data_IF_101261165672
#
_entry.id   IF_101261165672
#
_cell.length_a   1.000
_cell.length_b   1.000
_cell.length_c   1.000
_cell.angle_alpha   90.00
_cell.angle_beta   90.00
_cell.angle_gamma   90.00
#
_symmetry.space_group_name_H-M   'P 1'
#
loop_
_entity.id
_entity.type
_entity.pdbx_description
1 polymer ?
#
# COMPACT_ATOMS: atom_id res chain seq x y z
N UNK A 1 6.66 20.42 7.98
CA UNK A 1 6.63 18.77 7.52
C UNK A 1 7.37 18.11 7.44
N UNK A 2 8.10 17.23 7.94
CA UNK A 2 9.20 16.38 7.54
C UNK A 2 8.90 15.17 6.80
N UNK A 3 9.38 15.11 5.42
CA UNK A 3 9.24 13.73 4.88
C UNK A 3 9.45 12.94 5.41
N UNK A 4 9.48 11.47 5.36
CA UNK A 4 10.03 10.63 6.15
C UNK A 4 9.82 9.32 4.62
N UNK A 5 11.31 8.78 4.49
CA UNK A 5 11.81 8.04 3.12
C UNK A 5 11.26 6.90 3.38
N UNK A 6 10.54 6.50 2.43
CA UNK A 6 10.26 4.66 2.39
C UNK A 6 11.29 3.97 1.23
N UNK A 7 12.45 4.06 2.25
CA UNK A 7 13.37 3.43 1.09
C UNK A 7 13.11 2.83 -0.15
N UNK A 8 13.78 2.55 -1.32
CA UNK A 8 13.76 1.28 -2.26
C UNK A 8 13.48 -0.02 -2.14
N UNK A 9 13.00 -0.78 -2.47
CA UNK A 9 12.86 -2.43 -2.05
C UNK A 9 12.57 -2.89 -0.66
N UNK A 10 12.10 -1.47 0.12
CA UNK A 10 12.41 -1.64 1.71
C UNK A 10 10.70 -1.27 2.19
N UNK A 11 10.68 -1.40 3.91
CA UNK A 11 9.58 -0.84 4.06
C UNK A 11 9.71 0.37 5.16
N UNK A 12 8.72 1.13 5.64
CA UNK A 12 8.57 2.02 6.92
C UNK A 12 7.81 1.51 7.23
N UNK A 13 7.51 2.31 9.05
CA UNK A 13 6.07 2.34 9.68
C UNK A 13 6.19 3.30 10.26
N UNK A 14 5.09 3.77 10.73
CA UNK A 14 4.50 4.79 11.80
C UNK A 14 3.34 4.71 12.43
N UNK A 15 3.55 5.16 14.00
CA UNK A 15 2.54 5.15 14.60
C UNK A 15 1.34 6.94 14.13
N UNK A 16 0.24 7.00 13.97
CA UNK A 16 -0.72 8.10 14.14
C UNK A 16 -1.81 7.88 14.08
N UNK A 17 -2.39 9.16 15.23
CA UNK A 17 -3.17 9.23 16.06
C UNK A 17 -4.45 9.90 15.24
N UNK A 18 -5.71 9.47 15.79
CA UNK A 18 -7.08 9.84 15.00
C UNK A 18 -7.08 11.49 14.86
N UNK A 19 -7.66 11.38 13.34
CA UNK A 19 -7.56 12.71 12.66
C UNK A 19 -6.80 13.41 12.60
N UNK A 20 -5.11 12.68 12.73
CA UNK A 20 -3.92 12.73 11.76
C UNK A 20 -4.40 12.54 10.08
N UNK A 21 -3.36 13.59 9.17
CA UNK A 21 -2.76 13.30 7.79
C UNK A 21 -2.31 12.40 7.21
N UNK A 22 -2.36 11.53 6.97
CA UNK A 22 -0.90 10.81 6.05
C UNK A 22 -0.65 10.91 4.37
N UNK A 23 0.22 11.62 4.25
CA UNK A 23 0.62 12.06 2.88
C UNK A 23 1.53 10.88 2.09
N UNK A 24 1.00 10.09 1.39
CA UNK A 24 1.99 9.25 0.86
C UNK A 24 2.48 10.18 -0.86
N UNK A 25 3.48 9.92 -1.11
CA UNK A 25 4.33 10.66 -2.33
C UNK A 25 4.62 9.70 -3.12
N UNK A 26 4.32 9.59 -4.54
CA UNK A 26 4.93 9.02 -5.13
C UNK A 26 6.28 9.95 -6.10
N UNK A 27 7.50 10.14 -5.14
CA UNK A 27 8.29 10.76 -5.69
C UNK A 27 8.77 11.01 -7.38
N UNK A 28 9.29 9.76 -7.66
CA UNK A 28 9.60 9.64 -9.45
C UNK A 28 8.27 9.02 -10.40
N UNK A 29 6.80 8.92 -9.21
CA UNK A 29 5.86 8.67 -10.49
C UNK A 29 5.69 7.00 -10.74
N UNK A 30 6.60 6.21 -10.60
CA UNK A 30 6.47 4.99 -11.48
C UNK A 30 6.77 3.59 -9.72
N UNK A 31 6.82 4.67 -8.74
CA UNK A 31 6.51 3.32 -7.28
C UNK A 31 5.85 3.17 -7.08
N UNK A 32 5.17 1.83 -7.00
CA UNK A 32 4.04 0.89 -6.32
C UNK A 32 4.57 0.82 -5.12
N UNK A 33 3.54 1.66 -3.96
CA UNK A 33 3.75 1.36 -2.55
C UNK A 33 2.46 0.47 -1.49
N UNK A 34 3.35 -0.42 -1.27
CA UNK A 34 2.16 -1.44 -0.83
C UNK A 34 1.52 -0.74 0.75
N UNK A 35 0.63 -0.59 1.00
CA UNK A 35 0.34 0.22 2.27
C UNK A 35 -0.84 -0.76 3.13
N UNK A 36 -0.53 -1.03 4.49
CA UNK A 36 -1.10 -1.24 5.38
C UNK A 36 -1.45 -0.30 6.92
N UNK A 37 -2.28 -0.36 7.55
CA UNK A 37 -3.25 0.06 9.00
C UNK A 37 -3.31 -0.95 9.57
N UNK A 38 -2.94 -1.04 10.37
CA UNK A 38 -3.34 -1.73 11.97
C UNK A 38 -3.90 -0.70 13.34
N UNK A 39 -4.57 -1.18 14.20
CA UNK A 39 -5.25 -0.43 15.12
C UNK A 39 -3.84 -0.55 16.26
N UNK A 40 -3.78 0.68 16.46
CA UNK A 40 -2.51 1.04 17.58
C UNK A 40 -2.41 0.37 18.78
N UNK A 41 -3.29 -0.26 19.56
CA UNK A 41 -3.50 -1.29 20.66
C UNK A 41 -3.79 -2.47 20.32
N UNK A 42 -4.65 -3.16 19.21
CA UNK A 42 -4.62 -4.42 18.75
C UNK A 42 -4.38 -4.56 17.48
N UNK A 43 -2.95 -4.54 17.17
CA UNK A 43 -2.79 -5.37 15.45
C UNK A 43 -3.50 -6.36 14.92
N UNK A 44 -4.10 -7.01 15.46
CA UNK A 44 -5.09 -8.41 15.54
C UNK A 44 -6.20 -7.72 14.39
N UNK A 45 -6.42 -6.40 14.54
CA UNK A 45 -7.31 -5.89 13.69
C UNK A 45 -6.57 -4.82 13.12
N UNK A 46 -6.70 -4.66 11.32
CA UNK A 46 -6.11 -4.51 10.73
C UNK A 46 -7.37 -3.84 9.19
N UNK A 47 -6.82 -3.10 8.70
CA UNK A 47 -7.29 -3.04 7.30
C UNK A 47 -7.35 -3.34 6.40
N UNK A 48 -8.93 -3.67 5.77
CA UNK A 48 -9.31 -5.47 5.06
C UNK A 48 -9.88 -5.03 3.98
N UNK A 49 -8.85 -5.27 2.75
CA UNK A 49 -9.65 -4.70 1.47
C UNK A 49 -10.81 -5.70 1.28
N UNK A 50 -11.07 -6.70 0.95
CA UNK A 50 -12.12 -7.46 0.65
C UNK A 50 -13.33 -6.99 1.67
N UNK A 51 -13.16 -6.19 2.78
CA UNK A 51 -14.05 -5.28 3.53
C UNK A 51 -14.47 -4.07 2.98
N UNK A 52 -13.20 -3.52 2.98
CA UNK A 52 -13.00 -2.11 2.32
C UNK A 52 -14.30 -2.38 0.59
N UNK A 53 -13.64 -2.96 -0.08
CA UNK A 53 -14.51 -3.31 -0.86
C UNK A 53 -16.37 -3.58 -0.88
N UNK A 54 -16.63 -4.08 -0.18
CA UNK A 54 -18.04 -4.40 0.43
C UNK A 54 -18.68 -3.46 1.22
N UNK A 55 -17.94 -2.47 1.55
CA UNK A 55 -18.18 -1.15 2.50
C UNK A 55 -18.43 0.27 1.07
N UNK A 56 -17.57 0.63 0.50
CA UNK A 56 -18.27 1.12 -0.84
C UNK A 56 -18.38 0.73 -2.01
N UNK A 57 -18.57 -0.40 -2.15
CA UNK A 57 -19.21 -1.44 -3.62
C UNK A 57 -18.01 -0.89 -4.42
N UNK A 58 -16.76 -1.04 -4.40
CA UNK A 58 -16.43 -0.76 -5.74
C UNK A 58 -15.20 -1.04 -5.83
N UNK A 59 -14.43 -1.94 -6.31
CA UNK A 59 -13.36 -2.50 -6.34
C UNK A 59 -12.07 -1.40 -6.40
N UNK A 60 -12.00 0.07 -6.63
CA UNK A 60 -11.03 0.81 -6.22
C UNK A 60 -11.63 1.86 -5.46
N UNK A 61 -10.92 2.41 -4.82
CA UNK A 61 -11.69 3.62 -3.80
C UNK A 61 -11.30 5.15 -4.08
N UNK A 62 -12.25 5.82 -4.33
CA UNK A 62 -12.31 7.31 -4.57
C UNK A 62 -12.36 7.96 -3.53
N UNK A 63 -11.87 9.68 -4.17
CA UNK A 63 -12.04 10.26 -2.47
C UNK A 63 -13.15 10.64 -2.05
N UNK A 64 -13.21 10.30 -0.51
CA UNK A 64 -14.30 10.25 -0.24
C UNK A 64 -14.12 9.16 0.97
N UNK A 65 -14.08 8.15 -0.02
CA UNK A 65 -13.97 6.78 0.44
C UNK A 65 -13.61 6.23 1.82
N UNK A 66 -13.87 5.35 2.62
CA UNK A 66 -13.39 5.13 3.67
C UNK A 66 -13.17 3.65 3.88
N UNK A 67 -11.84 3.22 4.14
CA UNK A 67 -11.72 1.68 4.08
C UNK A 67 -11.90 1.57 5.48
N UNK A 68 -12.23 0.07 5.84
CA UNK A 68 -12.48 -0.47 7.53
C UNK A 68 -11.59 -1.90 7.11
N UNK A 69 -11.28 -2.23 8.74
CA UNK A 69 -11.05 -3.21 9.34
C UNK A 69 -11.60 -4.48 8.86
N UNK A 70 -10.70 -5.40 9.36
CA UNK A 70 -11.45 -6.80 9.22
C UNK A 70 -12.79 -6.57 10.21
N UNK A 71 -12.95 -5.67 11.10
CA UNK A 71 -14.14 -5.88 11.77
C UNK A 71 -14.94 -4.55 11.97
N UNK A 72 -15.16 -4.32 10.49
CA UNK A 72 -15.88 -3.04 10.02
C UNK A 72 -15.75 -1.92 10.57
N UNK A 73 -14.95 -1.60 11.18
CA UNK A 73 -14.67 -0.06 11.57
C UNK A 73 -13.83 0.43 10.66
N UNK A 74 -14.31 1.86 10.55
CA UNK A 74 -13.42 2.75 9.45
C UNK A 74 -11.92 3.47 10.15
N UNK A 75 -11.15 3.31 9.29
CA UNK A 75 -9.70 2.92 10.03
C UNK A 75 -8.78 3.95 9.07
N UNK A 76 -8.91 4.21 8.09
CA UNK A 76 -8.42 5.25 6.63
C UNK A 76 -9.76 5.90 5.96
N UNK A 77 -9.58 7.34 5.56
CA UNK A 77 -10.46 8.06 4.72
C UNK A 77 -9.37 8.86 3.52
N UNK A 78 -9.64 8.26 2.27
CA UNK A 78 -8.81 8.72 0.92
C UNK A 78 -9.50 10.11 0.63
N UNK A 79 -8.82 11.49 1.55
CA UNK A 79 -9.19 12.63 1.60
C UNK A 79 -9.20 13.31 0.32
N UNK A 80 -8.11 12.84 -0.54
CA UNK A 80 -7.37 13.47 -1.53
C UNK A 80 -6.50 12.52 -2.40
N UNK A 81 -6.73 12.87 -3.51
CA UNK A 81 -6.07 11.93 -4.65
C UNK A 81 -5.38 13.16 -6.20
N UNK A 82 -3.92 12.89 -6.12
CA UNK A 82 -3.20 13.59 -7.20
C UNK A 82 -2.85 12.52 -8.28
N UNK A 83 -2.45 11.78 -7.65
CA UNK A 83 -1.78 10.27 -8.80
C UNK A 83 -2.71 10.03 -9.92
N UNK A 84 -4.13 10.82 -9.97
CA UNK A 84 -4.83 10.01 -11.82
C UNK A 84 -5.18 8.16 -11.69
N UNK A 85 -4.68 7.89 -10.62
CA UNK A 85 -4.49 6.53 -10.90
C UNK A 85 -5.94 5.70 -10.32
N UNK A 86 -6.32 4.77 -10.20
CA UNK A 86 -6.72 3.62 -9.42
C UNK A 86 -5.58 2.79 -8.70
N UNK A 87 -5.84 3.44 -7.55
CA UNK A 87 -5.39 2.40 -6.13
C UNK A 87 -6.00 0.86 -6.14
N UNK A 88 -4.94 -0.02 -6.27
CA UNK A 88 -5.39 -1.50 -6.52
C UNK A 88 -5.63 -1.72 -5.30
N UNK A 89 -6.92 -2.89 -4.83
CA UNK A 89 -7.22 -3.06 -3.98
C UNK A 89 -7.38 -5.06 -3.80
N UNK A 90 -6.88 -5.73 -5.24
CA UNK A 90 -6.93 -6.86 -5.24
C UNK A 90 -6.08 -7.94 -5.51
N UNK A 91 -4.72 -7.40 -5.48
CA UNK A 91 -3.56 -8.29 -5.74
C UNK A 91 -2.76 -8.22 -4.41
N UNK A 92 -2.69 -9.25 -4.21
CA UNK A 92 -1.64 -9.68 -2.50
C UNK A 92 -0.04 -8.95 -3.11
N UNK A 93 0.20 -8.88 -1.21
CA UNK A 93 1.65 -7.89 -1.79
C UNK A 93 2.52 -9.70 -2.03
N UNK A 94 3.53 -8.72 -2.68
CA UNK A 94 4.28 -9.49 -3.42
C UNK A 94 5.14 -10.43 -2.16
N UNK A 95 5.53 -11.49 -2.13
CA UNK A 95 6.31 -12.23 -1.44
C UNK A 95 7.45 -13.61 -1.46
N UNK A 96 8.17 -14.55 -1.00
CA UNK A 96 9.15 -15.41 -1.97
C UNK A 96 8.48 -15.90 -2.80
N UNK A 97 7.45 -16.72 -2.24
CA UNK A 97 6.46 -17.82 -3.21
C UNK A 97 5.96 -17.01 -4.99
N UNK A 98 5.52 -16.30 -4.61
CA UNK A 98 5.55 -15.09 -5.67
C UNK A 98 6.56 -14.66 -6.51
N UNK A 99 7.65 -14.61 -6.12
CA UNK A 99 9.11 -14.12 -7.21
C UNK A 99 9.35 -15.77 -7.66
N UNK A 100 9.37 -16.73 -6.42
CA UNK A 100 9.37 -18.25 -7.17
C UNK A 100 8.48 -18.98 -7.89
N UNK A 101 7.39 -18.09 -8.72
CA UNK A 101 6.71 -18.66 -9.37
C UNK A 101 6.59 -17.95 -10.86
N UNK A 102 7.25 -16.65 -10.50
CA UNK A 102 8.19 -15.57 -11.55
C UNK A 102 9.30 -16.48 -11.81
N UNK A 103 10.06 -17.25 -11.45
CA UNK A 103 11.39 -18.02 -12.01
C UNK A 103 12.80 -17.21 -11.47
N UNK A 104 12.26 -16.46 -10.42
CA UNK A 104 13.71 -16.65 -9.81
C UNK A 104 14.24 -17.49 -8.47
N UNK A 105 15.75 -17.61 -8.37
CA UNK A 105 16.28 -18.64 -7.82
C UNK A 105 17.03 -17.66 -6.71
N UNK A 106 16.55 -18.02 -5.58
CA UNK A 106 17.44 -17.54 -4.60
C UNK A 106 16.22 -16.42 -3.70
N UNK A 107 16.81 -16.33 -2.73
CA UNK A 107 16.37 -14.66 -1.95
C UNK A 107 16.16 -13.75 -3.06
N UNK A 108 14.62 -13.12 -3.00
CA UNK A 108 14.23 -11.68 -3.68
C UNK A 108 13.67 -10.64 -2.78
N UNK A 109 14.33 -9.71 -2.35
CA UNK A 109 13.11 -8.81 -1.09
C UNK A 109 11.98 -8.65 -1.88
N UNK A 110 10.80 -8.35 -0.72
CA UNK A 110 9.51 -8.34 -1.19
C UNK A 110 8.68 -7.44 -0.15
N UNK A 111 7.58 -7.67 -0.73
CA UNK A 111 6.37 -6.57 0.37
C UNK A 111 6.04 -7.30 1.70
N UNK A 112 5.94 -8.60 1.62
CA UNK A 112 5.79 -9.26 2.82
C UNK A 112 6.95 -9.07 4.20
N UNK A 113 8.20 -8.99 3.46
CA UNK A 113 8.95 -9.23 4.50
C UNK A 113 9.42 -7.96 4.83
N UNK A 114 9.20 -6.74 4.10
CA UNK A 114 9.90 -5.16 4.07
C UNK A 114 8.36 -4.94 5.30
N UNK A 115 6.99 -5.46 5.23
CA UNK A 115 6.22 -5.21 6.50
C UNK A 115 6.97 -5.37 7.53
N UNK A 116 7.13 -6.76 7.64
CA UNK A 116 7.22 -7.19 8.98
C UNK A 116 8.63 -6.87 9.56
N UNK A 117 9.45 -6.55 8.93
CA UNK A 117 10.91 -5.87 9.20
C UNK A 117 10.56 -4.23 9.65
N UNK A 118 9.44 -3.46 8.80
CA UNK A 118 9.03 -2.14 9.20
C UNK A 118 8.09 -1.88 11.09
N UNK A 119 7.66 -2.97 11.06
CA UNK A 119 6.53 -3.17 12.33
C UNK A 119 7.85 -3.78 13.17
N UNK A 120 8.79 -4.29 12.90
CA UNK A 120 9.65 -5.07 14.05
C UNK A 120 10.31 -3.35 14.80
N UNK A 121 10.57 -2.48 14.00
CA UNK A 121 11.00 -1.51 14.31
C UNK A 121 10.24 -0.56 15.43
N UNK A 122 8.72 -0.92 15.35
CA UNK A 122 8.29 -0.29 16.13
C UNK A 122 8.01 -0.90 17.35
N UNK A 123 8.41 -2.29 17.34
CA UNK A 123 8.04 -3.55 18.37
C UNK A 123 6.47 -3.92 18.21
N UNK A 124 6.05 -4.13 16.82
CA UNK A 124 4.95 -4.53 16.96
C UNK A 124 4.57 -5.66 16.06
N UNK A 125 4.07 -6.72 16.43
CA UNK A 125 4.38 -8.05 15.96
C UNK A 125 2.24 -8.32 15.23
N UNK A 126 2.86 -9.31 14.25
CA UNK A 126 1.01 -9.43 13.30
C UNK A 126 1.29 -11.17 13.09
N UNK A 127 0.05 -11.78 13.36
CA UNK A 127 0.10 -13.21 13.08
C UNK A 127 0.47 -13.92 11.37
N UNK A 128 -0.02 -12.52 10.50
CA UNK A 128 -0.23 -13.12 9.32
C UNK A 128 0.41 -12.07 8.64
N UNK A 129 0.51 -11.42 7.23
CA UNK A 129 0.39 -10.78 6.47
C UNK A 129 -0.96 -10.88 6.09
N UNK A 130 -1.83 -9.31 6.45
CA UNK A 130 -2.71 -9.11 5.02
C UNK A 130 -2.69 -8.53 4.38
N UNK A 131 -3.71 -8.60 3.09
CA UNK A 131 -4.08 -8.12 1.84
C UNK A 131 -3.87 -6.05 2.10
N UNK A 132 -3.15 -6.14 1.36
CA UNK A 132 -1.88 -4.14 1.06
C UNK A 132 -3.08 -3.64 0.35
N UNK A 133 -3.54 -2.24 0.85
CA UNK A 133 -3.18 -1.92 -0.41
C UNK A 133 -2.48 -1.10 -1.48
N UNK A 134 -2.79 -1.30 -2.52
CA UNK A 134 -1.64 -1.06 -3.40
C UNK A 134 -1.31 0.44 -4.04
N UNK A 135 -0.64 1.23 -3.70
CA UNK A 135 -0.73 2.59 -3.82
C UNK A 135 0.05 2.93 -5.01
N UNK A 136 -0.60 3.76 -6.66
CA UNK A 136 -0.45 4.06 -7.30
C UNK A 136 0.18 2.52 -8.18
N UNK A 137 -0.60 1.59 -7.84
CA UNK A 137 -0.47 0.22 -8.95
C UNK A 137 -2.03 0.45 -9.76
N UNK A 138 -1.55 -0.24 -10.99
CA UNK A 138 -2.56 0.57 -12.20
C UNK A 138 -2.65 -0.99 -12.51
N UNK A 139 -3.74 -1.89 -12.29
CA UNK A 139 -4.28 -3.15 -12.51
C UNK A 139 -5.82 -3.17 -13.74
N UNK A 140 -5.87 -2.43 -14.30
CA UNK A 140 -7.35 -2.63 -15.37
C UNK A 140 -7.86 -3.95 -15.22
N UNK A 141 -9.04 -4.04 -15.83
CA UNK A 141 -10.17 -5.11 -15.57
C UNK A 141 -10.79 -5.09 -16.34
N UNK A 142 -11.59 -5.95 -16.93
CA UNK A 142 -12.54 -6.02 -18.27
C UNK A 142 -13.92 -6.25 -17.58
N UNK A 143 -15.21 -6.07 -18.36
CA UNK A 143 -16.25 -6.42 -17.81
C UNK A 143 -16.42 -7.88 -17.56
N UNK A 144 -15.60 -8.71 -17.87
CA UNK A 144 -15.81 -10.17 -18.11
C UNK A 144 -14.90 -10.54 -16.86
N UNK A 145 -13.91 -9.92 -16.30
CA UNK A 145 -13.16 -9.79 -14.66
C UNK A 145 -11.75 -10.47 -15.17
N UNK A 146 -11.53 -10.14 -16.27
CA UNK A 146 -10.12 -10.34 -16.98
C UNK A 146 -9.46 -9.01 -15.82
N UNK A 147 -7.80 -9.42 -15.53
CA UNK A 147 -7.01 -8.18 -15.16
C UNK A 147 -5.93 -8.39 -16.01
N UNK A 148 -5.25 -7.08 -15.80
CA UNK A 148 -3.79 -7.18 -16.43
C UNK A 148 -2.83 -6.32 -15.93
N UNK A 149 -1.69 -6.52 -15.92
CA UNK A 149 -0.48 -5.26 -15.37
C UNK A 149 -0.45 -4.32 -16.27
N UNK A 150 -1.04 -2.96 -15.52
CA UNK A 150 -0.37 -2.09 -16.41
C UNK A 150 0.52 -1.24 -15.46
N UNK A 151 1.23 -0.57 -16.32
CA UNK A 151 2.13 0.63 -16.35
C UNK A 151 1.71 1.55 -15.39
N UNK A 152 2.21 1.99 -14.50
CA UNK A 152 1.80 3.67 -13.62
C UNK A 152 1.36 4.15 -14.37
N UNK A 153 0.54 5.10 -13.76
CA UNK A 153 -0.28 6.33 -14.75
C UNK A 153 -0.12 7.33 -13.89
N UNK A 154 1.06 7.34 -12.30
CA UNK A 154 0.68 8.67 -11.95
C UNK A 154 2.44 9.24 -12.37
N UNK A 155 2.26 10.72 -12.14
CA UNK A 155 3.22 11.38 -12.19
C UNK A 155 3.88 11.93 -10.77
N UNK A 156 5.52 12.16 -11.30
CA UNK A 156 6.64 12.57 -10.26
C UNK A 156 5.89 13.54 -9.48
N UNK A 157 6.24 13.69 -8.03
CA UNK A 157 5.70 14.07 -6.91
C UNK A 157 3.86 13.88 -6.21
N UNK A 158 3.31 13.23 -7.24
CA UNK A 158 1.31 12.89 -7.07
C UNK A 158 1.52 11.93 -5.84
N UNK A 159 0.54 12.35 -5.22
CA UNK A 159 0.14 12.10 -3.60
C UNK A 159 -0.72 11.18 -3.31
N UNK A 160 -1.15 10.48 -2.24
CA UNK A 160 -2.58 9.88 -1.83
C UNK A 160 -2.34 10.48 -0.36
N UNK A 161 -3.75 11.41 -0.54
CA UNK A 161 -4.25 11.70 1.50
C UNK A 161 -5.15 10.95 2.13
N UNK A 162 -4.72 10.80 3.02
CA UNK A 162 -5.15 9.60 3.67
C UNK A 162 -6.00 10.76 5.36
N UNK A 163 -6.98 10.52 5.84
CA UNK A 163 -7.11 10.65 7.17
C UNK A 163 -7.23 9.46 8.15
N UNK A 164 -6.84 9.56 9.29
CA UNK A 164 -6.89 8.46 10.15
C UNK A 164 -7.97 8.27 11.06
N UNK A 165 -8.27 7.64 11.05
CA UNK A 165 -10.22 7.52 11.75
C UNK A 165 -9.80 7.09 13.14
N UNK A 166 -8.78 6.50 13.74
CA UNK A 166 -8.54 6.41 14.87
C UNK A 166 -7.00 5.93 15.01
N UNK A 167 -6.59 5.48 16.25
CA UNK A 167 -5.38 5.50 16.48
C UNK A 167 -4.75 4.39 15.63
N UNK A 168 -3.28 4.29 14.91
CA UNK A 168 -2.84 3.39 14.45
C UNK A 168 -1.52 3.13 13.92
N UNK A 169 -1.22 2.17 13.78
CA UNK A 169 0.03 1.89 13.28
C UNK A 169 0.09 1.87 11.82
N UNK A 170 0.42 2.67 10.66
CA UNK A 170 0.70 2.39 9.73
C UNK A 170 1.94 1.79 8.97
N UNK A 171 2.20 1.23 7.99
CA UNK A 171 3.16 0.20 7.49
C UNK A 171 3.31 0.43 5.72
N UNK A 172 4.54 0.70 5.18
CA UNK A 172 4.50 0.79 3.78
C UNK A 172 5.27 0.23 3.22
N UNK A 173 5.80 -0.32 1.96
CA UNK A 173 6.43 -0.78 1.34
C UNK A 173 7.05 -0.44 -0.18
N UNK A 174 7.90 0.04 -0.52
CA UNK A 174 8.15 0.41 -1.64
C UNK A 174 8.32 -0.38 -2.60
N UNK A 175 7.17 -1.26 -3.10
CA UNK A 175 7.40 -2.86 -3.79
C UNK A 175 8.66 -2.95 -4.53
N UNK A 176 9.69 -3.89 -4.14
CA UNK A 176 10.92 -4.42 -4.95
C UNK A 176 10.23 -5.51 -6.53
N UNK A 177 8.93 -5.26 -6.72
CA UNK A 177 8.61 -5.74 -8.07
C UNK A 177 9.62 -5.53 -8.97
N UNK A 178 10.18 -6.15 -9.71
CA UNK A 178 11.06 -5.63 -11.40
C UNK A 178 11.39 -6.71 -12.18
N UNK A 179 10.16 -6.89 -12.16
CA UNK A 179 9.67 -8.57 -13.67
C UNK A 179 8.85 -8.30 -14.17
N UNK A 180 7.72 -7.62 -13.49
CA UNK A 180 6.22 -7.24 -14.02
C UNK A 180 6.15 -5.85 -14.08
N UNK A 181 5.64 -5.02 -15.07
CA UNK A 181 5.55 -3.88 -15.43
C UNK A 181 4.98 -2.93 -13.98
N UNK A 182 4.83 -3.10 -13.04
CA UNK A 182 3.78 -2.05 -12.13
C UNK A 182 4.51 -0.83 -11.55
N UNK A 183 6.09 -0.82 -11.88
CA UNK A 183 7.08 -0.11 -11.37
C UNK A 183 7.28 0.51 -12.74
N UNK A 184 6.60 0.44 -13.59
CA UNK A 184 7.11 0.98 -15.43
C UNK A 184 7.96 0.07 -16.10
N UNK A 185 8.27 0.06 -17.32
CA UNK A 185 8.64 -0.97 -17.96
C UNK A 185 10.35 -1.35 -18.05
N UNK A 186 11.01 0.05 -17.25
CA UNK A 186 12.21 -0.74 -17.05
C UNK A 186 12.37 -1.83 -15.73
N UNK A 187 11.51 -2.04 -14.57
CA UNK A 187 11.61 -2.29 -13.89
C UNK A 187 12.18 -1.56 -12.85
N UNK A 188 12.92 -0.60 -12.86
CA UNK A 188 13.41 0.12 -12.01
C UNK A 188 12.34 0.64 -10.75
N UNK A 189 12.84 -0.14 -9.74
CA UNK A 189 12.48 0.33 -8.20
C UNK A 189 12.79 1.79 -7.65
N UNK A 190 12.32 2.76 -7.06
CA UNK A 190 12.68 4.09 -6.35
C UNK A 190 12.46 4.35 -4.87
N UNK A 191 12.79 4.89 -4.74
CA UNK A 191 12.08 5.36 -3.01
C UNK A 191 10.76 6.12 -3.36
N UNK A 192 10.05 5.84 -2.29
CA UNK A 192 8.57 6.56 -2.31
C UNK A 192 9.24 7.48 -0.65
N UNK A 193 8.01 8.17 -0.46
CA UNK A 193 7.56 8.81 0.50
C UNK A 193 6.82 9.08 1.33
N UNK A 194 6.28 9.64 2.58
CA UNK A 194 5.34 10.10 3.50
C UNK A 194 5.71 11.11 4.13
N UNK A 195 4.58 11.72 4.81
CA UNK A 195 4.58 12.53 6.09
C UNK A 195 3.44 12.39 6.92
N UNK A 196 3.65 12.71 8.15
CA UNK A 196 1.94 12.73 9.09
C UNK A 196 2.00 14.10 9.46
N UNK A 197 0.65 14.81 9.28
CA UNK A 197 0.31 15.86 9.35
C UNK A 197 -0.88 16.18 10.66
#
# INVERSE_FOLDING_TARGET
MSLVTIPARRGKAARVRAGQRIRVVNTHGTQVVDAWAFDAQEPTEWMAMEASRAWFMKLAAAVGDSFVTNRRRPILTLVEDTSGCAHDTLMAPCDADRYGLLGVKGHHDNCRDNLHAALAELAVKIPATPPSLNLFMNIPWTADGELAWGEPVSTPGSYALFRAEMDLVVAFSACPQDILPINGLTGRTTEAHFSIE
#
